data_IF_485180297155
#
_entry.id   IF_485180297155
#
_cell.length_a   1.000
_cell.length_b   1.000
_cell.length_c   1.000
_cell.angle_alpha   90.00
_cell.angle_beta   90.00
_cell.angle_gamma   90.00
#
_symmetry.space_group_name_H-M   'P 1'
#
loop_
_entity.id
_entity.type
_entity.pdbx_description
1 polymer ?
#
# COMPACT_ATOMS: atom_id res chain seq x y z
N UNK A 1 6.54 17.98 -1.25
CA UNK A 1 6.33 16.79 -0.03
C UNK A 1 4.85 16.01 -0.41
N UNK A 2 3.87 16.99 -0.78
CA UNK A 2 2.59 16.45 -1.21
C UNK A 2 2.26 15.32 -2.22
N UNK A 3 3.30 15.96 -3.33
CA UNK A 3 3.27 15.08 -4.67
C UNK A 3 3.57 13.47 -3.86
N UNK A 4 4.45 13.76 -3.38
CA UNK A 4 4.86 11.73 -2.97
C UNK A 4 3.78 10.99 -2.61
N UNK A 5 3.40 11.86 -1.17
CA UNK A 5 2.21 11.55 -0.50
C UNK A 5 0.94 11.41 -1.07
N UNK A 6 0.93 12.00 -2.92
CA UNK A 6 -0.38 11.52 -3.55
C UNK A 6 0.25 10.20 -4.16
N UNK A 7 1.13 9.93 -4.62
CA UNK A 7 1.81 8.98 -5.14
C UNK A 7 2.19 7.68 -4.69
N UNK A 8 2.32 7.65 -3.48
CA UNK A 8 2.03 6.39 -2.35
C UNK A 8 0.60 6.09 -1.92
N UNK A 9 -0.35 7.22 -2.06
CA UNK A 9 -1.81 7.04 -1.92
C UNK A 9 -2.30 6.16 -3.09
N UNK A 10 -1.90 6.61 -4.06
CA UNK A 10 -2.24 6.04 -5.64
C UNK A 10 -2.07 4.67 -5.59
N UNK A 11 -0.63 3.80 -4.65
CA UNK A 11 -0.34 2.62 -4.76
C UNK A 11 -1.05 2.25 -3.85
N UNK A 12 -1.36 2.76 -2.36
CA UNK A 12 -2.12 1.94 -1.36
C UNK A 12 -3.13 1.56 -1.59
N UNK A 13 -4.60 2.84 -2.41
CA UNK A 13 -5.67 2.45 -3.25
C UNK A 13 -5.58 1.50 -4.10
N UNK A 14 -4.75 1.30 -4.92
CA UNK A 14 -4.42 -0.06 -5.79
C UNK A 14 -4.21 -1.41 -4.91
N UNK A 15 -3.68 -1.31 -4.15
CA UNK A 15 -3.27 -2.33 -3.12
C UNK A 15 -4.37 -2.56 -2.33
N UNK A 16 -5.57 -1.85 -2.02
CA UNK A 16 -6.49 -1.99 -1.40
C UNK A 16 -7.48 -2.68 -2.16
N UNK A 17 -7.95 -2.49 -3.95
CA UNK A 17 -8.56 -2.61 -4.43
C UNK A 17 -8.15 -4.16 -4.71
N UNK A 18 -6.81 -4.09 -5.34
CA UNK A 18 -6.54 -5.36 -5.78
C UNK A 18 -4.96 -5.79 -5.26
N UNK A 19 -4.93 -6.67 -3.76
CA UNK A 19 -3.77 -6.58 -3.46
C UNK A 19 -2.76 -7.87 -4.11
N UNK A 20 -3.61 -8.57 -5.04
CA UNK A 20 -2.38 -9.25 -6.07
C UNK A 20 -1.29 -9.09 -6.56
N UNK A 21 -2.22 -7.41 -7.33
CA UNK A 21 -1.45 -6.54 -7.94
C UNK A 21 -0.01 -6.00 -7.16
N UNK A 22 -0.32 -5.78 -5.60
CA UNK A 22 0.84 -4.80 -4.87
C UNK A 22 1.57 -6.26 -4.57
N UNK A 23 1.26 -6.99 -4.51
CA UNK A 23 1.64 -8.63 -3.91
C UNK A 23 3.02 -9.05 -5.69
N UNK A 24 2.38 -9.11 -6.49
CA UNK A 24 3.24 -9.55 -7.71
C UNK A 24 4.29 -8.03 -8.03
N UNK A 25 4.15 -7.12 -7.74
CA UNK A 25 4.96 -5.60 -7.64
C UNK A 25 5.69 -6.19 -6.66
N UNK A 26 5.87 -6.60 -5.36
CA UNK A 26 7.00 -6.53 -4.43
C UNK A 26 7.51 -8.04 -4.05
N UNK A 27 6.30 -8.88 -4.24
CA UNK A 27 6.96 -9.90 -3.77
C UNK A 27 6.91 -11.69 -5.32
N UNK A 28 6.06 -11.20 -6.06
CA UNK A 28 6.25 -11.94 -7.26
C UNK A 28 7.00 -12.31 -8.12
N UNK A 29 8.51 -11.49 -7.91
CA UNK A 29 9.91 -11.59 -8.41
C UNK A 29 10.39 -12.51 -8.05
N UNK A 30 9.93 -12.78 -5.82
CA UNK A 30 10.52 -13.61 -5.59
C UNK A 30 10.05 -15.40 -5.51
N UNK A 31 8.69 -15.15 -5.89
CA UNK A 31 8.05 -16.30 -5.65
C UNK A 31 7.49 -16.59 -7.13
N UNK A 32 8.32 -17.47 -8.11
CA UNK A 32 7.65 -17.75 -9.38
C UNK A 32 6.58 -19.18 -8.98
N UNK A 33 5.67 -18.54 -9.42
CA UNK A 33 4.72 -19.78 -9.59
C UNK A 33 3.49 -19.79 -8.28
N UNK A 34 3.74 -19.34 -7.75
CA UNK A 34 3.04 -19.19 -6.22
C UNK A 34 2.02 -18.15 -6.20
N UNK A 35 0.87 -17.94 -5.64
CA UNK A 35 -0.03 -17.43 -5.57
C UNK A 35 0.20 -16.90 -3.79
N UNK A 36 -0.24 -15.81 -3.74
CA UNK A 36 -0.26 -15.33 -2.35
C UNK A 36 -1.70 -16.00 -1.66
N UNK A 37 -1.00 -15.93 -0.16
CA UNK A 37 -2.34 -16.61 0.47
C UNK A 37 -3.49 -15.42 0.88
N UNK A 38 -4.40 -15.86 0.76
CA UNK A 38 -5.71 -15.46 1.44
C UNK A 38 -5.62 -14.23 2.54
N UNK A 39 -4.93 -15.26 3.42
CA UNK A 39 -4.41 -14.49 4.97
C UNK A 39 -3.41 -12.94 4.41
N UNK A 40 -2.33 -13.44 3.49
CA UNK A 40 -1.27 -12.28 3.10
C UNK A 40 -2.40 -11.14 2.28
N UNK A 41 -2.79 -11.66 1.53
CA UNK A 41 -3.91 -10.52 0.65
C UNK A 41 -5.07 -9.63 1.49
N UNK A 42 -5.59 -10.04 2.42
CA UNK A 42 -6.49 -9.43 3.86
C UNK A 42 -5.38 -8.38 4.55
N UNK A 43 -4.42 -9.56 4.89
CA UNK A 43 -3.86 -8.26 5.88
C UNK A 43 -3.05 -7.27 4.62
N UNK A 44 -2.56 -7.05 3.44
CA UNK A 44 -2.17 -6.48 2.98
C UNK A 44 -3.32 -4.89 2.49
N UNK A 45 -5.01 -5.69 2.51
CA UNK A 45 -5.26 -4.12 2.50
C UNK A 45 -5.43 -3.29 4.06
N UNK A 46 -5.60 -4.56 5.10
CA UNK A 46 -5.62 -3.99 6.67
C UNK A 46 -4.26 -2.60 6.67
N UNK A 47 -3.24 -3.14 6.31
CA UNK A 47 -2.04 -2.15 6.08
C UNK A 47 -1.86 -1.30 5.26
N UNK A 48 -2.06 -1.17 4.23
CA UNK A 48 -2.69 -0.01 3.22
C UNK A 48 -3.54 0.50 3.59
N UNK A 49 -4.72 0.22 4.43
CA UNK A 49 -5.91 0.84 4.70
C UNK A 49 -5.44 1.94 6.32
N UNK A 50 -4.49 1.22 7.02
CA UNK A 50 -3.56 2.12 7.99
C UNK A 50 -2.68 2.84 7.56
N UNK A 51 -2.06 2.50 6.94
CA UNK A 51 -1.07 3.61 6.13
C UNK A 51 -1.61 4.73 5.67
N UNK A 52 -2.82 4.49 5.03
CA UNK A 52 -3.41 5.33 3.91
C UNK A 52 -3.98 6.49 4.83
N UNK A 53 -4.68 6.17 6.32
CA UNK A 53 -5.18 6.67 7.39
C UNK A 53 -3.91 7.80 8.14
N UNK A 54 -2.75 6.93 8.13
CA UNK A 54 -1.87 7.54 8.86
C UNK A 54 -1.11 8.64 7.98
N UNK A 55 -0.86 8.23 6.68
CA UNK A 55 -0.16 9.49 5.85
C UNK A 55 -1.57 10.62 5.37
N UNK A 56 -2.80 10.48 5.93
CA UNK A 56 -3.96 12.04 5.29
C UNK A 56 -3.83 12.39 6.99
N UNK A 57 -4.23 11.96 8.22
CA UNK A 57 -4.66 12.24 9.00
C UNK A 57 -3.78 12.22 10.39
N UNK A 58 -2.07 11.45 10.42
CA UNK A 58 -1.14 12.09 11.64
C UNK A 58 -0.11 12.93 10.86
N UNK A 59 0.20 12.65 9.16
CA UNK A 59 1.07 13.37 8.94
C UNK A 59 0.81 14.81 8.41
N UNK A 60 -0.47 14.86 8.12
CA UNK A 60 -1.04 16.60 8.11
C UNK A 60 -0.35 17.60 8.88
N UNK A 61 1.11 17.58 9.77
CA UNK A 61 0.88 18.36 10.48
C UNK A 61 2.94 19.27 10.14
N UNK A 62 2.92 17.78 9.27
CA UNK A 62 4.57 18.52 9.00
C UNK A 62 4.85 19.40 7.44
N UNK A 63 4.25 20.80 7.99
CA UNK A 63 4.69 22.19 7.79
C UNK A 63 6.10 22.46 7.44
N UNK A 64 7.03 21.65 7.28
CA UNK A 64 8.03 22.30 6.41
C UNK A 64 8.03 23.85 5.43
N UNK A 65 8.21 24.66 6.03
CA UNK A 65 8.32 25.77 5.16
C UNK A 65 9.32 25.95 4.47
#
# INVERSE_FOLDING_TARGET
MVFIKIIISIFLIIDLINPRFGWKLSEGWKYKDLEPSESYLFWSRVKSLLILIIIWFLLSEVNWT
#
